data_IF_547824565093
#
_entry.id   IF_547824565093
#
_cell.length_a   1.000
_cell.length_b   1.000
_cell.length_c   1.000
_cell.angle_alpha   90.00
_cell.angle_beta   90.00
_cell.angle_gamma   90.00
#
_symmetry.space_group_name_H-M   'P 1'
#
loop_
_entity.id
_entity.type
_entity.pdbx_description
1 polymer ?
#
# COMPACT_ATOMS: atom_id res chain seq x y z
N UNK A 1 42.13 -31.62 33.41
CA UNK A 1 41.35 -31.20 33.76
C UNK A 1 40.41 -30.37 33.35
N UNK A 2 40.55 -29.69 32.17
CA UNK A 2 39.73 -28.25 32.00
C UNK A 2 38.84 -28.70 30.48
N UNK A 3 37.38 -28.82 30.59
CA UNK A 3 36.51 -28.91 29.52
C UNK A 3 36.50 -27.00 29.15
N UNK A 4 36.75 -26.84 28.29
CA UNK A 4 36.22 -25.68 27.24
C UNK A 4 34.88 -25.93 26.18
N UNK A 5 33.93 -25.55 27.40
CA UNK A 5 32.77 -25.51 25.98
C UNK A 5 32.95 -24.65 24.75
N UNK A 6 33.01 -25.02 23.24
CA UNK A 6 32.89 -24.49 22.34
C UNK A 6 31.49 -24.29 21.99
N UNK A 7 30.70 -23.20 22.12
CA UNK A 7 29.46 -23.13 21.58
C UNK A 7 29.49 -23.47 19.94
N UNK A 8 28.49 -24.35 19.74
CA UNK A 8 28.09 -24.91 18.36
C UNK A 8 27.94 -23.49 17.70
N UNK A 9 28.88 -23.41 16.55
CA UNK A 9 28.55 -22.68 14.82
C UNK A 9 27.07 -22.53 14.66
N UNK A 10 26.20 -21.59 14.33
CA UNK A 10 24.78 -21.66 13.65
C UNK A 10 24.96 -20.24 13.24
N UNK A 11 25.18 -19.59 12.18
CA UNK A 11 25.00 -18.54 11.77
C UNK A 11 23.78 -18.16 11.29
N UNK A 12 23.44 -16.73 11.98
CA UNK A 12 21.95 -16.81 11.40
C UNK A 12 22.04 -16.32 10.12
N UNK A 13 21.70 -17.16 9.25
CA UNK A 13 21.08 -16.93 7.74
C UNK A 13 19.85 -16.10 7.62
N UNK A 14 20.05 -14.79 7.68
CA UNK A 14 19.10 -14.20 7.63
C UNK A 14 18.19 -14.68 6.49
N UNK A 15 17.14 -14.83 6.72
CA UNK A 15 16.12 -15.08 6.21
C UNK A 15 16.10 -13.86 5.27
N UNK A 16 16.02 -14.43 4.03
CA UNK A 16 15.86 -13.74 2.91
C UNK A 16 14.65 -13.19 2.34
N UNK A 17 14.36 -12.07 2.74
CA UNK A 17 13.06 -11.52 3.07
C UNK A 17 12.31 -11.79 2.06
N UNK A 18 11.27 -13.02 2.61
CA UNK A 18 9.98 -13.59 1.48
C UNK A 18 9.77 -12.26 1.15
N UNK A 19 9.72 -11.99 -0.33
CA UNK A 19 8.88 -11.32 -0.81
C UNK A 19 7.32 -11.21 -0.56
N UNK A 20 6.68 -11.01 0.56
CA UNK A 20 5.48 -11.31 1.42
C UNK A 20 4.53 -10.55 0.70
N UNK A 21 3.11 -10.57 0.65
CA UNK A 21 2.38 -9.97 0.21
C UNK A 21 2.22 -8.45 0.49
N UNK A 22 3.03 -7.95 1.51
CA UNK A 22 3.93 -6.40 0.84
C UNK A 22 4.26 -6.32 -0.42
N UNK A 23 5.07 -6.55 -1.10
CA UNK A 23 5.34 -6.62 -2.45
C UNK A 23 4.05 -6.19 -4.09
N UNK A 24 2.96 -6.98 -3.27
CA UNK A 24 2.10 -7.01 -3.89
C UNK A 24 1.15 -5.69 -3.85
N UNK A 25 0.93 -5.29 -2.66
CA UNK A 25 0.56 -3.65 -2.53
C UNK A 25 0.88 -2.62 -3.17
N UNK A 26 0.07 -2.14 -3.58
CA UNK A 26 0.10 -0.79 -4.64
C UNK A 26 1.37 0.06 -4.04
N UNK A 27 2.29 0.80 -4.46
CA UNK A 27 3.30 1.69 -3.72
C UNK A 27 3.51 2.57 -4.54
N UNK A 28 3.99 4.02 -4.15
CA UNK A 28 4.29 5.44 -4.57
C UNK A 28 4.51 5.29 -5.83
N UNK A 29 5.64 4.43 -6.25
CA UNK A 29 5.98 4.22 -7.82
C UNK A 29 5.52 3.43 -8.73
N UNK A 30 4.70 2.28 -8.61
CA UNK A 30 3.68 1.02 -9.02
C UNK A 30 2.61 2.02 -9.52
N UNK A 31 1.81 2.99 -8.58
CA UNK A 31 0.94 3.68 -8.42
C UNK A 31 1.19 4.79 -9.64
N UNK A 32 2.04 5.76 -9.10
CA UNK A 32 2.74 6.84 -10.14
C UNK A 32 2.70 6.11 -11.51
N UNK A 33 3.46 4.54 -11.85
CA UNK A 33 3.37 4.28 -13.77
C UNK A 33 1.96 4.20 -13.90
N UNK A 34 1.25 3.85 -12.80
CA UNK A 34 0.04 3.37 -13.44
C UNK A 34 -0.84 4.75 -14.32
N UNK A 35 -0.50 5.67 -13.36
CA UNK A 35 -1.21 6.95 -14.04
C UNK A 35 -0.74 7.63 -14.76
N UNK A 36 0.62 7.71 -14.74
CA UNK A 36 1.26 8.02 -16.30
C UNK A 36 1.21 7.47 -17.13
N UNK A 37 0.92 5.80 -17.11
CA UNK A 37 0.72 5.39 -18.05
C UNK A 37 -0.91 5.61 -18.91
N UNK A 38 -2.02 5.37 -17.81
CA UNK A 38 -3.17 6.07 -18.11
C UNK A 38 -3.35 7.19 -18.85
N UNK A 39 -2.30 8.94 -18.10
CA UNK A 39 -2.27 9.51 -18.59
C UNK A 39 -1.89 9.54 -20.50
N UNK A 40 -0.73 8.69 -20.32
CA UNK A 40 -0.31 8.99 -21.88
C UNK A 40 -1.12 7.85 -22.88
N UNK A 41 -1.93 7.12 -22.24
CA UNK A 41 -2.81 6.28 -23.22
C UNK A 41 -3.85 7.25 -23.75
N UNK A 42 -4.09 8.28 -22.97
CA UNK A 42 -5.73 8.84 -22.93
C UNK A 42 -5.23 10.62 -23.61
N UNK A 43 -3.75 10.75 -24.17
CA UNK A 43 -3.25 11.95 -24.89
C UNK A 43 -3.47 12.93 -23.49
N UNK A 44 -3.40 12.87 -22.14
CA UNK A 44 -3.55 13.92 -21.36
C UNK A 44 -1.85 14.51 -20.80
N UNK A 45 -1.19 15.33 -20.96
CA UNK A 45 -0.44 15.79 -20.28
C UNK A 45 -0.64 16.22 -18.76
N UNK A 46 -1.56 16.20 -17.64
CA UNK A 46 -1.63 16.54 -17.03
C UNK A 46 -3.47 16.12 -16.24
N UNK A 47 -2.97 16.07 -15.13
CA UNK A 47 -4.33 15.31 -14.40
C UNK A 47 -4.14 15.74 -12.92
N UNK A 48 -5.53 16.66 -12.18
CA UNK A 48 -5.89 17.18 -11.56
C UNK A 48 -5.86 16.52 -10.52
N UNK A 49 -6.06 17.16 -8.68
CA UNK A 49 -6.12 15.69 -8.08
C UNK A 49 -7.91 15.53 -8.00
N UNK A 50 -9.14 16.20 -8.72
CA UNK A 50 -10.28 16.03 -8.90
C UNK A 50 -10.62 14.83 -9.78
N UNK A 51 -10.02 14.95 -10.96
CA UNK A 51 -9.76 13.99 -11.73
C UNK A 51 -9.31 12.51 -11.27
N UNK A 52 -8.13 12.30 -10.32
CA UNK A 52 -8.02 11.55 -10.11
C UNK A 52 -9.02 10.67 -8.95
N UNK A 53 -9.68 12.11 -8.26
CA UNK A 53 -10.80 11.00 -7.67
C UNK A 53 -12.10 10.98 -8.08
N UNK A 54 -12.20 11.42 -9.43
CA UNK A 54 -13.14 10.94 -10.35
C UNK A 54 -12.86 8.98 -10.76
N UNK A 55 -11.19 8.91 -10.73
CA UNK A 55 -10.85 7.76 -11.43
C UNK A 55 -10.99 6.83 -10.07
N UNK A 56 -10.75 7.24 -9.36
CA UNK A 56 -10.71 6.45 -7.83
C UNK A 56 -12.14 5.92 -7.59
N UNK A 57 -13.29 6.50 -7.59
CA UNK A 57 -14.68 6.38 -7.26
C UNK A 57 -15.25 6.08 -9.24
N UNK A 58 -14.35 5.80 -10.41
CA UNK A 58 -15.40 5.40 -11.81
C UNK A 58 -15.92 4.31 -10.81
N UNK A 59 -16.98 3.96 -11.36
CA UNK A 59 -18.01 2.51 -11.29
C UNK A 59 -18.58 2.43 -12.37
N UNK A 60 -18.32 3.21 -13.64
CA UNK A 60 -18.51 2.79 -14.97
C UNK A 60 -17.92 1.82 -15.29
N UNK A 61 -17.20 1.43 -15.10
CA UNK A 61 -16.39 0.15 -15.64
C UNK A 61 -15.36 0.92 -17.02
N UNK A 62 -15.46 1.98 -17.22
CA UNK A 62 -14.38 2.54 -18.33
C UNK A 62 -12.78 2.35 -17.87
N UNK A 63 -12.55 3.12 -16.74
CA UNK A 63 -12.03 3.01 -16.39
C UNK A 63 -11.17 1.84 -16.02
N UNK A 64 -9.70 1.60 -16.40
CA UNK A 64 -8.97 0.21 -15.91
C UNK A 64 -9.26 -0.24 -13.83
N UNK A 65 -9.69 -1.10 -14.02
CA UNK A 65 -9.44 -1.82 -12.33
C UNK A 65 -8.09 -1.20 -12.05
N UNK A 66 -6.85 -1.29 -12.42
CA UNK A 66 -5.20 -1.13 -11.78
C UNK A 66 -5.45 0.55 -11.78
N UNK A 67 -6.02 1.24 -12.47
CA UNK A 67 -6.04 2.93 -12.38
C UNK A 67 -6.82 3.52 -11.07
N UNK A 68 -8.22 2.72 -11.12
CA UNK A 68 -9.01 3.26 -10.15
C UNK A 68 -8.37 2.69 -8.81
N UNK A 69 -7.73 1.82 -8.46
CA UNK A 69 -7.08 1.72 -7.46
C UNK A 69 -5.66 2.30 -7.13
N UNK A 70 -4.77 2.86 -8.53
CA UNK A 70 -3.72 3.57 -8.12
C UNK A 70 -4.04 4.98 -7.86
N UNK A 71 -5.27 5.49 -8.15
CA UNK A 71 -6.03 6.43 -8.18
C UNK A 71 -6.71 6.44 -6.60
N UNK A 72 -6.92 5.97 -5.99
CA UNK A 72 -7.68 5.68 -4.85
C UNK A 72 -5.75 5.78 -3.95
N UNK A 73 -4.90 5.25 -4.28
CA UNK A 73 -3.51 5.21 -3.17
C UNK A 73 -3.18 6.67 -3.26
N UNK A 74 -3.37 7.53 -4.46
CA UNK A 74 -3.15 8.39 -4.48
C UNK A 74 -3.94 9.34 -3.06
N UNK A 75 -5.11 9.13 -3.31
CA UNK A 75 -6.22 9.92 -2.41
C UNK A 75 -5.92 9.75 -0.79
N UNK A 76 -5.83 8.11 -0.57
CA UNK A 76 -5.03 7.80 0.69
C UNK A 76 -3.86 8.45 1.24
N UNK A 77 -2.54 8.64 0.22
CA UNK A 77 -2.05 9.11 0.56
C UNK A 77 -1.70 10.89 -0.40
N UNK A 78 -2.38 11.84 0.13
CA UNK A 78 -2.57 13.10 0.31
C UNK A 78 -0.99 13.63 -0.15
N UNK A 79 -0.20 13.69 0.34
CA UNK A 79 1.45 13.95 0.82
C UNK A 79 1.88 13.53 0.04
N UNK A 80 1.71 12.14 -0.89
CA UNK A 80 2.38 11.52 -1.94
C UNK A 80 2.22 12.41 -3.23
N UNK A 81 0.99 12.59 -3.68
CA UNK A 81 0.31 13.00 -4.64
C UNK A 81 0.83 15.10 -4.57
N UNK A 82 1.18 15.44 -3.43
CA UNK A 82 1.62 16.86 -3.35
C UNK A 82 3.17 16.79 -3.42
N UNK A 83 3.71 15.82 -2.93
CA UNK A 83 4.94 15.65 -3.23
C UNK A 83 5.66 15.36 -4.57
N UNK A 84 4.62 14.55 -5.52
CA UNK A 84 4.91 14.28 -6.49
C UNK A 84 4.58 15.86 -7.68
N UNK A 85 3.41 16.40 -7.04
CA UNK A 85 2.74 17.78 -7.74
C UNK A 85 4.19 18.59 -7.85
N UNK A 86 4.27 18.85 -6.32
CA UNK A 86 5.69 20.45 -6.44
C UNK A 86 6.93 19.78 -6.82
N UNK A 87 7.06 18.69 -6.83
CA UNK A 87 8.64 18.18 -7.50
C UNK A 87 9.57 19.42 -8.84
N UNK A 88 8.54 19.81 -9.72
CA UNK A 88 9.13 21.04 -10.56
C UNK A 88 8.92 22.00 -10.33
N UNK A 89 7.98 22.36 -10.00
CA UNK A 89 7.47 23.83 -9.05
C UNK A 89 7.20 23.61 -8.30
N UNK A 90 7.42 24.47 -7.48
CA UNK A 90 7.06 25.01 -6.09
C UNK A 90 6.07 25.47 -5.50
N UNK A 91 4.76 24.99 -5.37
CA UNK A 91 3.24 25.50 -5.28
C UNK A 91 2.41 24.20 -5.18
N UNK A 92 1.71 24.09 -4.69
CA UNK A 92 0.37 23.11 -4.67
C UNK A 92 -0.41 23.60 -5.45
N UNK A 93 -1.15 23.81 -7.05
CA UNK A 93 -2.20 24.00 -7.59
C UNK A 93 -3.26 22.97 -7.62
N UNK A 94 -2.73 21.60 -7.27
CA UNK A 94 -3.66 20.39 -7.42
C UNK A 94 -3.60 19.61 -8.37
N UNK A 95 -2.68 20.15 -9.90
CA UNK A 95 -2.46 19.33 -10.95
C UNK A 95 -0.89 19.47 -11.35
N UNK A 96 -1.33 17.93 -11.72
CA UNK A 96 0.20 17.29 -11.71
C UNK A 96 0.75 17.17 -13.24
N UNK A 97 2.00 17.08 -13.87
CA UNK A 97 2.19 16.71 -15.20
C UNK A 97 2.42 15.10 -14.82
N UNK A 98 2.34 14.44 -16.24
CA UNK A 98 2.33 13.14 -16.72
C UNK A 98 4.16 12.83 -16.08
N UNK A 99 5.17 13.72 -16.53
CA UNK A 99 6.46 13.25 -16.03
C UNK A 99 6.79 13.55 -14.69
N UNK A 100 6.01 14.51 -13.24
CA UNK A 100 6.16 13.89 -12.23
C UNK A 100 5.83 12.77 -11.79
N UNK A 101 4.43 12.28 -12.46
CA UNK A 101 4.63 10.78 -12.04
C UNK A 101 5.22 9.73 -12.68
N UNK A 102 5.79 10.24 -13.63
CA UNK A 102 7.40 9.35 -14.42
C UNK A 102 8.27 9.74 -13.45
N UNK A 103 9.07 10.63 -13.06
CA UNK A 103 10.09 10.75 -11.71
C UNK A 103 9.23 9.93 -10.45
N UNK A 104 8.13 9.76 -10.14
CA UNK A 104 7.76 9.34 -8.77
C UNK A 104 7.71 7.73 -9.27
N UNK A 105 7.21 7.00 -10.11
CA UNK A 105 7.59 5.82 -11.00
C UNK A 105 8.54 5.23 -10.72
N UNK A 106 9.77 6.38 -11.37
CA UNK A 106 11.37 5.58 -11.69
C UNK A 106 11.49 6.15 -10.32
N UNK A 107 11.24 5.94 -8.99
CA UNK A 107 11.86 6.09 -7.17
C UNK A 107 12.18 7.09 -7.38
N UNK A 108 11.45 8.33 -7.59
CA UNK A 108 11.61 10.00 -6.83
C UNK A 108 11.72 10.28 -5.63
N UNK A 109 10.59 9.44 -5.40
CA UNK A 109 10.05 9.38 -4.02
C UNK A 109 10.96 8.50 -2.95
N UNK A 110 11.68 7.20 -3.35
CA UNK A 110 12.32 6.36 -2.56
C UNK A 110 13.34 7.07 -1.61
N UNK A 111 13.07 7.02 -0.27
CA UNK A 111 13.43 7.01 0.79
C UNK A 111 13.71 8.76 1.68
N UNK A 112 12.51 9.38 0.68
CA UNK A 112 12.21 10.04 1.46
C UNK A 112 11.02 10.02 2.58
N UNK A 113 11.09 11.23 3.36
CA UNK A 113 10.32 11.03 4.63
C UNK A 113 8.84 10.78 4.05
N UNK A 114 8.10 11.33 3.04
CA UNK A 114 7.04 10.88 2.20
C UNK A 114 7.00 9.67 2.14
N UNK A 115 7.74 9.20 1.20
CA UNK A 115 7.82 7.74 1.11
C UNK A 115 7.59 6.29 2.08
N UNK A 116 8.48 6.87 3.38
CA UNK A 116 8.28 6.63 4.44
C UNK A 116 7.13 5.93 5.32
N UNK A 117 6.82 7.62 5.43
CA UNK A 117 5.52 7.49 5.90
C UNK A 117 4.09 7.15 5.36
N UNK A 118 4.15 7.35 3.77
CA UNK A 118 3.51 6.80 3.07
C UNK A 118 2.92 4.94 3.63
N UNK A 119 4.49 4.48 3.30
CA UNK A 119 4.77 2.88 3.51
C UNK A 119 4.13 2.46 4.98
N UNK A 120 4.45 3.38 6.10
CA UNK A 120 3.66 3.28 7.38
C UNK A 120 2.54 3.29 7.39
N UNK A 121 1.91 3.93 7.00
CA UNK A 121 0.66 4.18 6.79
C UNK A 121 -0.36 3.06 6.18
N UNK A 122 -0.31 2.54 5.09
CA UNK A 122 0.01 1.04 4.38
C UNK A 122 0.55 -0.15 5.49
N UNK A 123 1.42 0.14 6.43
CA UNK A 123 1.56 -1.28 7.16
C UNK A 123 0.42 -0.89 8.06
N UNK A 124 0.16 0.27 8.60
CA UNK A 124 -0.54 0.24 9.95
C UNK A 124 -1.91 0.25 9.62
N UNK A 125 -2.44 0.24 8.04
CA UNK A 125 -4.05 -0.09 8.12
C UNK A 125 -3.82 -1.84 7.51
N UNK A 126 -3.14 -1.79 7.47
CA UNK A 126 -3.02 -3.83 6.83
C UNK A 126 -3.00 -4.49 8.44
N UNK A 127 -2.23 -3.61 8.93
CA UNK A 127 -2.28 -4.73 10.73
C UNK A 127 -3.65 -4.19 11.42
N UNK A 128 -4.77 -3.20 10.79
CA UNK A 128 -5.72 -3.34 11.42
C UNK A 128 -6.62 -4.06 11.31
N UNK A 129 -6.77 -4.21 9.43
CA UNK A 129 -7.71 -5.00 9.11
C UNK A 129 -7.30 -6.51 9.15
N UNK A 130 -5.90 -6.82 9.84
CA UNK A 130 -5.44 -8.21 10.18
C UNK A 130 -6.45 -8.34 11.26
N UNK A 131 -5.94 -7.28 12.42
CA UNK A 131 -6.74 -7.91 13.63
C UNK A 131 -8.19 -7.50 13.80
N UNK A 132 -8.72 -6.61 12.83
CA UNK A 132 -9.87 -6.35 12.56
C UNK A 132 -10.78 -8.18 12.48
N UNK A 133 -10.42 -8.89 11.26
CA UNK A 133 -10.29 -9.87 11.08
C UNK A 133 -9.78 -11.36 11.82
N UNK A 134 -9.03 -11.17 13.06
CA UNK A 134 -8.76 -12.17 13.74
C UNK A 134 -9.47 -11.89 15.26
N UNK A 135 -10.17 -10.69 15.43
CA UNK A 135 -11.00 -10.74 16.30
C UNK A 135 -12.76 -11.33 15.83
N UNK A 136 -12.85 -11.19 14.34
CA UNK A 136 -14.15 -11.72 13.75
C UNK A 136 -13.82 -13.55 13.89
N UNK A 137 -12.95 -13.96 13.68
CA UNK A 137 -12.66 -15.28 13.81
C UNK A 137 -12.77 -16.05 15.08
N UNK A 138 -11.58 -15.00 16.34
CA UNK A 138 -11.70 -15.67 17.19
C UNK A 138 -13.34 -15.72 18.28
N UNK A 139 -14.04 -14.71 17.49
CA UNK A 139 -15.90 -14.42 18.46
C UNK A 139 -16.53 -15.59 17.34
N UNK A 140 -16.32 -16.18 16.23
CA UNK A 140 -16.76 -16.96 15.63
C UNK A 140 -16.55 -18.04 16.19
N UNK A 141 -15.30 -18.18 16.29
CA UNK A 141 -14.84 -19.76 17.15
C UNK A 141 -15.68 -19.90 18.51
N UNK A 142 -15.17 -18.44 19.43
CA UNK A 142 -15.82 -18.50 20.68
C UNK A 142 -17.42 -19.04 20.24
N UNK A 143 -18.24 -18.54 19.66
CA UNK A 143 -19.30 -18.88 19.65
C UNK A 143 -19.71 -20.03 19.12
N UNK A 144 -19.05 -20.83 18.24
CA UNK A 144 -18.81 -22.16 17.43
C UNK A 144 -18.91 -23.25 18.79
N UNK A 145 -17.54 -23.15 19.79
CA UNK A 145 -17.67 -23.91 20.74
C UNK A 145 -18.23 -23.67 21.75
N UNK A 146 -18.84 -22.13 21.95
CA UNK A 146 -20.00 -22.56 23.52
C UNK A 146 -21.30 -23.19 22.78
N UNK A 147 -21.84 -23.52 21.73
CA UNK A 147 -23.28 -23.92 21.19
C UNK A 147 -22.76 -25.33 21.42
N UNK A 148 -21.23 -25.92 20.61
CA UNK A 148 -20.77 -27.34 20.78
C UNK A 148 -20.66 -28.11 22.33
N UNK A 149 -20.96 -26.83 23.88
CA UNK A 149 -20.97 -26.85 25.50
C UNK A 149 -22.64 -26.93 25.45
N UNK A 150 -23.16 -26.76 25.26
CA UNK A 150 -24.82 -26.83 25.43
C UNK A 150 -25.05 -28.29 25.57
N UNK A 151 -24.50 -29.24 25.92
CA UNK A 151 -25.26 -29.82 26.36
C UNK A 151 -26.66 -30.50 26.82
N UNK A 152 -27.97 -30.59 26.15
CA UNK A 152 -29.15 -31.05 26.42
C UNK A 152 -29.58 -31.45 27.47
N UNK A 153 -29.98 -30.64 28.49
CA UNK A 153 -30.31 -31.06 29.91
C UNK A 153 -31.85 -31.82 29.64
N UNK A 154 -31.48 -33.25 29.66
CA UNK A 154 -32.47 -34.47 29.48
C UNK A 154 -32.30 -35.38 31.02
#
# INVERSE_FOLDING_TARGET
>A
MSTTVSPAGSGPSSPKASSSVFDSTLDTAKSSQVIADYMRKNGKSAITKQELSQLANDTSGKVPANVSEAAKYMERHPDVFTAIETHDVAGADNLSGVWNFDWAANGGLKGTATDAIAKMQDTFDMAIAKSAKITELSTAKKAELDATKQRPSN
#
